data_IF_218697848459
#
_entry.id   IF_218697848459
#
_cell.length_a   1.000
_cell.length_b   1.000
_cell.length_c   1.000
_cell.angle_alpha   90.00
_cell.angle_beta   90.00
_cell.angle_gamma   90.00
#
_symmetry.space_group_name_H-M   'P 1'
#
loop_
_entity.id
_entity.type
_entity.pdbx_description
1 polymer ?
#
# COMPACT_ATOMS: atom_id res chain seq x y z
N UNK A 1 -0.80 -23.74 11.51
CA UNK A 1 -2.34 -24.10 12.56
C UNK A 1 -2.04 -22.09 12.77
N UNK A 2 -1.67 -21.27 13.00
CA UNK A 2 -1.61 -19.81 13.00
C UNK A 2 -1.95 -19.35 11.64
N UNK A 3 -1.71 -19.53 10.59
CA UNK A 3 -2.66 -18.78 9.42
C UNK A 3 -3.80 -19.40 8.93
N UNK A 4 -3.97 -20.53 9.36
CA UNK A 4 -5.79 -20.83 8.96
C UNK A 4 -6.68 -19.88 10.48
N UNK A 5 -6.18 -19.88 11.29
CA UNK A 5 -6.66 -19.23 12.20
C UNK A 5 -7.31 -17.30 12.10
N UNK A 6 -5.36 -17.32 11.22
CA UNK A 6 -6.13 -15.85 10.57
C UNK A 6 -6.94 -15.57 9.46
N UNK A 7 -7.29 -16.73 8.31
CA UNK A 7 -7.96 -16.92 7.65
C UNK A 7 -9.53 -16.41 8.40
N UNK A 8 -9.66 -17.66 9.34
CA UNK A 8 -11.11 -17.70 9.94
C UNK A 8 -11.27 -16.43 10.33
N UNK A 9 -10.68 -15.52 10.95
CA UNK A 9 -10.87 -14.04 11.60
C UNK A 9 -10.94 -13.00 10.38
N UNK A 10 -10.50 -13.37 9.35
CA UNK A 10 -10.30 -12.31 8.10
C UNK A 10 -11.41 -12.57 7.58
N UNK A 11 -12.12 -14.21 7.38
CA UNK A 11 -13.45 -14.38 7.06
C UNK A 11 -14.84 -13.72 7.78
N UNK A 12 -14.69 -13.85 9.19
CA UNK A 12 -16.20 -13.45 10.17
C UNK A 12 -15.82 -11.82 9.90
N UNK A 13 -14.89 -11.19 9.96
CA UNK A 13 -14.70 -9.38 9.61
C UNK A 13 -15.19 -9.12 8.55
N UNK A 14 -15.16 -10.02 7.36
CA UNK A 14 -15.51 -9.88 6.17
C UNK A 14 -16.99 -9.65 5.76
N UNK A 15 -17.52 -11.09 6.37
CA UNK A 15 -18.99 -11.32 6.48
C UNK A 15 -19.72 -10.25 7.24
N UNK A 16 -19.42 -9.69 8.30
CA UNK A 16 -19.81 -9.00 9.53
C UNK A 16 -19.97 -7.70 8.65
N UNK A 17 -18.86 -6.86 7.78
CA UNK A 17 -18.63 -5.77 7.11
C UNK A 17 -19.62 -5.85 5.98
N UNK A 18 -19.77 -7.22 4.99
CA UNK A 18 -20.40 -6.56 4.14
C UNK A 18 -21.43 -6.74 4.43
N UNK A 19 -22.35 -7.27 5.24
CA UNK A 19 -23.66 -7.52 5.97
C UNK A 19 -23.90 -6.28 6.60
N UNK A 20 -23.29 -5.45 7.20
CA UNK A 20 -23.41 -4.37 7.54
C UNK A 20 -23.72 -4.49 9.05
N UNK A 21 -24.68 -5.34 9.18
CA UNK A 21 -25.37 -5.87 10.75
C UNK A 21 -25.69 -7.41 10.01
N UNK A 22 -25.36 -8.43 10.80
CA UNK A 22 -25.49 -9.57 11.17
C UNK A 22 -26.44 -10.26 12.60
N UNK A 23 -27.04 -11.18 12.17
CA UNK A 23 -27.29 -11.84 13.78
C UNK A 23 -26.08 -13.40 13.56
N UNK A 24 -26.20 -13.82 14.63
CA UNK A 24 -24.83 -14.97 14.61
C UNK A 24 -25.53 -16.20 14.16
N UNK A 25 -27.07 -16.24 14.14
CA UNK A 25 -27.73 -17.47 13.65
C UNK A 25 -27.29 -17.09 12.01
N UNK A 26 -27.30 -16.46 11.31
CA UNK A 26 -27.07 -16.02 9.73
C UNK A 26 -25.19 -16.11 9.50
N UNK A 27 -24.53 -15.33 10.49
CA UNK A 27 -23.06 -15.55 10.60
C UNK A 27 -22.90 -16.92 10.64
N UNK A 28 -23.15 -17.84 11.54
CA UNK A 28 -22.87 -19.31 11.32
C UNK A 28 -23.95 -20.67 10.12
N UNK A 29 -24.64 -20.04 9.84
CA UNK A 29 -25.41 -20.16 8.52
C UNK A 29 -24.20 -20.11 7.27
N UNK A 30 -23.83 -19.20 7.39
CA UNK A 30 -22.59 -18.31 6.53
C UNK A 30 -21.04 -19.31 6.79
N UNK A 31 -21.40 -19.23 7.98
CA UNK A 31 -19.69 -19.86 8.18
C UNK A 31 -19.63 -21.45 8.08
N UNK A 32 -20.81 -22.40 7.95
CA UNK A 32 -21.15 -24.17 7.92
C UNK A 32 -21.02 -23.90 6.45
N UNK A 33 -21.53 -23.05 5.83
CA UNK A 33 -21.67 -23.12 3.93
C UNK A 33 -20.40 -22.88 3.89
N UNK A 34 -19.21 -21.73 3.93
CA UNK A 34 -17.72 -22.22 3.81
C UNK A 34 -16.92 -23.68 4.22
N UNK A 35 -16.84 -24.53 3.90
CA UNK A 35 -17.15 -25.50 4.23
C UNK A 35 -15.27 -25.92 4.27
N UNK A 36 -14.41 -24.85 3.27
CA UNK A 36 -12.64 -24.91 3.45
C UNK A 36 -12.29 -24.58 4.76
N UNK A 37 -13.45 -23.30 5.45
CA UNK A 37 -12.87 -22.71 7.06
C UNK A 37 -13.25 -23.46 7.60
N UNK A 38 -14.55 -24.02 7.58
CA UNK A 38 -15.38 -24.32 8.99
C UNK A 38 -15.03 -26.37 8.88
N UNK A 39 -14.84 -26.77 7.58
CA UNK A 39 -15.22 -28.36 8.05
C UNK A 39 -17.07 -28.50 8.15
N UNK A 40 -17.60 -27.75 7.84
CA UNK A 40 -18.75 -27.88 7.57
C UNK A 40 -19.31 -27.57 8.81
N UNK A 41 -18.82 -27.61 10.07
CA UNK A 41 -19.01 -27.20 11.89
C UNK A 41 -19.45 -26.19 12.28
N UNK A 42 -20.26 -26.32 12.90
CA UNK A 42 -20.66 -25.45 13.65
C UNK A 42 -19.62 -24.29 14.64
N UNK A 43 -19.58 -23.26 14.35
CA UNK A 43 -19.50 -21.91 15.10
C UNK A 43 -20.02 -21.94 16.60
N UNK A 44 -19.56 -22.16 17.69
CA UNK A 44 -19.90 -21.77 18.82
C UNK A 44 -19.77 -20.65 19.61
N UNK A 45 -21.20 -19.99 20.00
CA UNK A 45 -20.88 -18.58 20.43
C UNK A 45 -20.06 -18.23 21.52
N UNK A 46 -19.52 -19.48 22.46
CA UNK A 46 -18.42 -19.40 23.18
C UNK A 46 -16.58 -19.00 22.09
N UNK A 47 -16.75 -19.65 21.06
CA UNK A 47 -15.88 -19.85 19.87
C UNK A 47 -15.95 -18.52 19.62
N UNK A 48 -17.15 -17.42 18.95
CA UNK A 48 -17.49 -16.40 18.46
C UNK A 48 -16.95 -15.37 19.28
N UNK A 49 -17.03 -15.45 20.74
CA UNK A 49 -16.92 -14.51 21.64
C UNK A 49 -15.00 -14.19 21.67
N UNK A 50 -14.34 -15.67 21.79
CA UNK A 50 -12.95 -15.42 21.84
C UNK A 50 -12.21 -14.81 20.46
N UNK A 51 -13.27 -15.46 19.54
CA UNK A 51 -12.65 -14.63 18.02
C UNK A 51 -12.63 -13.41 17.80
N UNK A 52 -13.97 -12.58 18.49
CA UNK A 52 -13.95 -11.07 18.71
C UNK A 52 -12.97 -10.74 19.42
N UNK A 53 -12.07 -11.12 20.41
CA UNK A 53 -10.94 -10.51 20.71
C UNK A 53 -9.85 -10.89 19.71
N UNK A 54 -9.59 -11.85 19.59
CA UNK A 54 -8.28 -12.17 18.38
C UNK A 54 -8.67 -11.17 17.15
N UNK A 55 -9.65 -10.93 16.74
CA UNK A 55 -10.14 -10.10 15.74
C UNK A 55 -9.29 -8.35 16.27
N UNK A 56 -9.60 -8.06 17.19
CA UNK A 56 -9.62 -6.99 17.89
C UNK A 56 -7.84 -6.83 18.15
N UNK A 57 -7.07 -7.74 18.59
CA UNK A 57 -5.70 -8.07 18.87
C UNK A 57 -5.15 -7.64 17.40
N UNK A 58 -5.52 -8.31 16.24
CA UNK A 58 -4.86 -8.58 14.98
C UNK A 58 -5.31 -7.22 14.10
N UNK A 59 -6.26 -6.95 14.00
CA UNK A 59 -7.05 -5.85 13.21
C UNK A 59 -7.05 -4.52 13.45
N UNK A 60 -6.84 -4.75 15.15
CA UNK A 60 -7.63 -3.46 15.48
C UNK A 60 -9.39 -3.26 16.09
N UNK A 61 -10.03 -4.31 15.30
CA UNK A 61 -11.52 -4.30 14.61
C UNK A 61 -12.67 -4.19 15.71
N UNK A 62 -13.11 -3.23 16.47
CA UNK A 62 -14.26 -4.27 17.74
C UNK A 62 -15.80 -4.52 17.06
N UNK A 63 -16.17 -5.45 17.34
CA UNK A 63 -17.10 -6.43 16.74
C UNK A 63 -18.39 -6.16 18.15
N UNK A 64 -19.47 -5.23 17.89
CA UNK A 64 -20.16 -5.24 18.75
C UNK A 64 -22.18 -5.82 18.39
N UNK A 65 -22.50 -5.74 19.41
CA UNK A 65 -23.88 -6.24 19.24
C UNK A 65 -24.94 -5.85 19.33
N UNK A 66 -25.96 -5.29 18.81
CA UNK A 66 -27.26 -3.98 19.34
C UNK A 66 -27.46 -4.98 20.75
N UNK A 67 -28.08 -3.92 21.58
CA UNK A 67 -28.67 -4.40 22.91
C UNK A 67 -30.30 -4.57 22.72
N UNK A 68 -30.81 -4.90 21.22
CA UNK A 68 -32.27 -5.16 21.23
C UNK A 68 -32.12 -6.18 20.00
N UNK A 69 -32.82 -7.33 20.06
CA UNK A 69 -33.39 -7.74 19.24
C UNK A 69 -33.53 -7.64 18.00
N UNK A 70 -33.43 -8.56 17.10
CA UNK A 70 -32.65 -9.25 16.87
C UNK A 70 -30.99 -9.79 17.32
N UNK A 71 -30.22 -8.96 18.47
CA UNK A 71 -29.31 -8.63 18.80
C UNK A 71 -27.92 -8.55 17.47
N UNK A 72 -28.10 -8.05 16.62
CA UNK A 72 -27.14 -7.90 15.64
C UNK A 72 -25.47 -7.70 15.33
N UNK A 73 -24.51 -8.19 15.10
CA UNK A 73 -23.36 -7.79 15.46
C UNK A 73 -22.95 -6.65 14.22
N UNK A 74 -21.83 -6.25 14.84
CA UNK A 74 -21.41 -4.92 13.50
C UNK A 74 -20.42 -4.67 14.07
N UNK A 75 -19.54 -4.11 12.90
CA UNK A 75 -18.02 -3.76 13.28
C UNK A 75 -18.12 -1.78 14.05
N UNK A 76 -17.60 -1.91 15.21
CA UNK A 76 -18.00 -0.28 16.06
C UNK A 76 -17.44 0.76 14.99
N UNK A 77 -15.72 0.15 14.93
CA UNK A 77 -14.90 1.60 14.65
C UNK A 77 -14.67 0.93 13.46
N UNK A 78 -15.50 0.66 12.40
CA UNK A 78 -14.74 0.82 10.88
C UNK A 78 -14.39 1.62 10.19
N UNK A 79 -14.65 3.19 10.26
CA UNK A 79 -13.89 4.35 10.43
C UNK A 79 -13.24 5.03 10.99
N UNK A 80 -12.25 3.79 11.99
CA UNK A 80 -11.07 4.52 12.47
C UNK A 80 -9.66 3.72 11.74
N UNK A 81 -10.49 2.80 10.67
CA UNK A 81 -9.10 2.25 9.89
C UNK A 81 -9.04 3.37 9.07
N UNK A 82 -7.61 3.93 9.03
CA UNK A 82 -6.93 5.00 8.38
C UNK A 82 -6.56 3.99 7.24
N UNK A 83 -6.34 5.42 6.25
CA UNK A 83 -6.17 4.73 4.72
C UNK A 83 -5.11 4.37 4.49
N UNK A 84 -4.10 3.45 4.22
CA UNK A 84 -2.79 2.86 4.37
C UNK A 84 -2.11 2.01 5.76
N UNK A 85 -3.49 1.89 6.51
CA UNK A 85 -2.73 0.91 7.72
C UNK A 85 -2.40 -0.49 7.27
N UNK A 86 -1.50 -1.15 7.70
CA UNK A 86 -1.47 -2.40 8.02
C UNK A 86 -2.54 -3.56 8.48
N UNK A 87 -2.97 -3.44 9.36
CA UNK A 87 -4.16 -3.58 9.77
C UNK A 87 -5.16 -3.98 8.44
N UNK A 88 -5.99 -2.85 7.99
CA UNK A 88 -6.56 -2.41 7.06
C UNK A 88 -5.99 -3.27 5.52
N UNK A 89 -4.62 -3.16 5.38
CA UNK A 89 -3.96 -3.99 4.11
C UNK A 89 -4.04 -5.34 4.70
N UNK A 90 -3.82 -5.74 5.76
CA UNK A 90 -3.95 -7.15 5.99
C UNK A 90 -5.34 -8.22 5.90
N UNK A 91 -6.17 -7.22 6.04
CA UNK A 91 -7.37 -7.50 6.21
C UNK A 91 -7.73 -8.02 4.89
N UNK A 92 -7.51 -6.71 3.55
CA UNK A 92 -8.09 -6.78 2.40
C UNK A 92 -7.14 -7.70 1.70
N UNK A 93 -5.91 -8.46 2.09
CA UNK A 93 -4.94 -9.12 1.49
C UNK A 93 -5.58 -10.17 1.93
N UNK A 94 -6.39 -10.85 3.04
CA UNK A 94 -6.63 -12.12 3.61
C UNK A 94 -7.93 -12.32 3.20
N UNK A 95 -9.03 -11.52 3.05
CA UNK A 95 -10.42 -11.78 2.25
C UNK A 95 -10.05 -11.76 0.73
N UNK A 96 -9.29 -11.26 -0.46
CA UNK A 96 -9.14 -11.65 -1.64
C UNK A 96 -7.89 -13.27 -1.41
N UNK A 97 -7.66 -13.37 -0.18
CA UNK A 97 -6.65 -14.61 -0.53
C UNK A 97 -7.73 -15.90 0.04
N UNK A 98 -8.69 -15.60 1.14
CA UNK A 98 -9.86 -16.30 1.10
C UNK A 98 -10.66 -16.70 -0.15
N UNK A 99 -11.07 -15.94 -0.68
CA UNK A 99 -12.04 -15.59 -2.03
C UNK A 99 -11.62 -16.69 -2.71
N UNK A 100 -10.33 -16.20 -3.33
CA UNK A 100 -9.21 -17.17 -4.48
C UNK A 100 -9.01 -18.71 -4.08
N UNK A 101 -8.99 -18.76 -2.65
CA UNK A 101 -9.00 -20.44 -2.03
C UNK A 101 -10.56 -20.91 -2.31
N UNK A 102 -11.09 -20.41 -2.18
CA UNK A 102 -12.66 -20.87 -2.36
C UNK A 102 -12.87 -20.90 -3.67
N UNK A 103 -12.51 -20.61 -4.92
CA UNK A 103 -12.43 -20.31 -6.15
C UNK A 103 -11.79 -20.94 -7.00
N UNK A 104 -11.42 -22.53 -6.33
CA UNK A 104 -10.67 -23.40 -6.79
C UNK A 104 -11.09 -24.02 -8.02
N UNK A 105 -12.62 -24.47 -8.32
CA UNK A 105 -13.28 -24.93 -9.36
C UNK A 105 -12.82 -24.00 -10.65
N UNK A 106 -12.25 -22.89 -10.48
CA UNK A 106 -12.51 -21.78 -11.83
C UNK A 106 -11.26 -20.88 -11.47
N UNK A 107 -10.05 -21.54 -11.19
CA UNK A 107 -9.07 -21.01 -10.89
C UNK A 107 -8.12 -20.99 -12.30
N UNK A 108 -8.68 -21.53 -13.75
CA UNK A 108 -8.17 -20.92 -14.78
C UNK A 108 -8.63 -20.22 -15.38
N UNK A 109 -10.18 -19.28 -14.65
CA UNK A 109 -10.32 -18.03 -14.87
C UNK A 109 -9.56 -17.16 -14.14
N UNK A 110 -8.96 -16.90 -13.49
CA UNK A 110 -8.24 -16.17 -12.65
C UNK A 110 -6.79 -15.45 -12.88
N UNK A 111 -6.63 -14.90 -13.05
CA UNK A 111 -5.50 -14.59 -14.03
C UNK A 111 -4.98 -13.38 -12.99
N UNK A 112 -3.62 -13.61 -12.57
CA UNK A 112 -2.52 -12.54 -11.56
C UNK A 112 -1.62 -12.24 -12.10
N UNK A 113 -1.33 -10.48 -12.44
CA UNK A 113 -0.06 -10.36 -12.59
C UNK A 113 1.17 -10.87 -11.94
N UNK A 114 2.59 -11.43 -12.60
CA UNK A 114 3.68 -11.60 -11.36
C UNK A 114 4.61 -10.42 -11.92
N UNK A 115 4.67 -10.20 -10.38
CA UNK A 115 5.50 -9.05 -10.47
C UNK A 115 6.21 -9.05 -9.28
N UNK A 116 7.70 -9.20 -9.87
CA UNK A 116 9.39 -8.85 -8.55
C UNK A 116 8.96 -8.04 -7.43
N UNK A 117 8.86 -8.76 -6.28
CA UNK A 117 8.18 -7.74 -5.38
C UNK A 117 9.86 -8.12 -4.23
N UNK A 118 10.37 -9.16 -4.69
CA UNK A 118 11.96 -9.21 -3.13
C UNK A 118 11.14 -10.05 -1.87
N UNK A 119 10.20 -10.57 -2.49
CA UNK A 119 9.21 -11.03 -0.88
C UNK A 119 10.74 -12.02 0.24
N UNK A 120 11.42 -12.06 -0.78
CA UNK A 120 12.42 -13.41 -0.03
C UNK A 120 13.13 -12.30 0.84
N UNK A 121 13.36 -11.55 1.03
CA UNK A 121 13.89 -10.62 1.97
C UNK A 121 13.34 -9.72 2.49
N UNK A 122 12.23 -9.84 2.33
CA UNK A 122 10.90 -8.88 3.50
C UNK A 122 10.93 -9.14 4.59
N UNK A 123 10.74 -10.41 5.48
CA UNK A 123 11.16 -11.20 6.12
C UNK A 123 12.37 -11.10 7.25
N UNK A 124 13.49 -11.31 6.54
CA UNK A 124 14.69 -10.83 7.04
C UNK A 124 15.07 -9.97 7.37
N UNK A 125 14.81 -8.24 6.57
CA UNK A 125 14.67 -7.15 7.05
C UNK A 125 14.34 -6.61 8.04
N UNK A 126 12.67 -7.23 7.83
CA UNK A 126 11.82 -6.72 9.37
C UNK A 126 12.22 -7.27 10.74
N UNK A 127 12.81 -8.82 10.43
CA UNK A 127 13.75 -9.35 11.95
C UNK A 127 15.02 -8.44 12.12
N UNK A 128 15.63 -7.88 11.44
CA UNK A 128 16.79 -7.00 11.24
C UNK A 128 16.30 -5.79 11.92
N UNK A 129 14.88 -5.15 11.51
CA UNK A 129 14.12 -4.05 11.93
C UNK A 129 14.37 -4.07 13.31
N UNK A 130 13.19 -4.99 13.50
CA UNK A 130 12.72 -5.30 15.04
C UNK A 130 14.32 -5.77 15.86
N UNK A 131 15.11 -6.41 15.52
CA UNK A 131 16.37 -6.47 16.71
C UNK A 131 17.58 -4.93 16.41
N UNK A 132 17.04 -3.98 15.93
CA UNK A 132 17.83 -2.96 15.16
C UNK A 132 19.07 -3.55 14.90
N UNK A 133 19.13 -4.82 13.71
CA UNK A 133 20.76 -4.80 13.54
C UNK A 133 21.40 -4.07 12.20
N UNK A 134 22.61 -3.73 11.72
CA UNK A 134 22.68 -3.80 10.67
C UNK A 134 22.58 -4.58 9.59
N UNK A 135 22.51 -4.63 8.14
CA UNK A 135 21.99 -5.63 7.09
C UNK A 135 23.59 -4.57 6.15
N UNK A 136 23.88 -5.73 5.94
CA UNK A 136 24.78 -5.76 4.55
C UNK A 136 24.01 -6.61 2.97
N UNK A 137 24.42 -5.79 2.11
CA UNK A 137 23.48 -6.17 1.06
C UNK A 137 24.48 -6.00 -0.27
N UNK A 138 24.37 -6.88 -1.01
CA UNK A 138 25.02 -6.13 -2.35
C UNK A 138 23.42 -6.05 -3.68
N UNK A 139 23.88 -5.00 -3.82
CA UNK A 139 22.61 -4.48 -4.38
C UNK A 139 23.28 -3.99 -6.16
N UNK A 140 21.96 -3.92 -6.50
CA UNK A 140 22.00 -3.88 -8.66
C UNK A 140 21.65 -2.39 -8.69
N UNK A 141 22.70 -1.55 -9.16
CA UNK A 141 21.88 -0.25 -9.50
C UNK A 141 21.58 -0.41 -11.41
N UNK A 142 20.59 -0.22 -11.60
CA UNK A 142 20.09 -0.35 -13.09
C UNK A 142 20.63 0.71 -13.73
N UNK A 143 20.85 1.94 -13.03
CA UNK A 143 21.60 3.31 -14.29
C UNK A 143 22.90 2.99 -14.31
N UNK A 144 23.61 2.33 -13.76
CA UNK A 144 25.22 2.38 -13.41
C UNK A 144 25.46 0.71 -14.23
N UNK A 145 24.34 -0.27 -14.31
CA UNK A 145 24.95 -1.71 -14.31
C UNK A 145 25.43 -2.26 -14.07
N UNK A 146 26.05 -1.66 -12.77
CA UNK A 146 26.94 -2.44 -11.81
C UNK A 146 26.31 -2.91 -10.63
N UNK A 147 27.21 -3.44 -9.66
CA UNK A 147 26.77 -3.90 -7.89
C UNK A 147 27.55 -3.54 -7.11
N UNK A 148 26.88 -3.12 -6.00
CA UNK A 148 27.35 -2.65 -5.36
C UNK A 148 27.08 -3.10 -3.60
N UNK A 149 28.06 -3.07 -2.51
CA UNK A 149 27.80 -3.45 -1.37
C UNK A 149 27.65 -2.18 -0.55
N UNK A 150 26.82 -2.27 0.44
CA UNK A 150 26.03 -1.66 1.21
C UNK A 150 25.83 -2.16 2.58
N UNK A 151 26.26 -1.31 3.80
CA UNK A 151 26.08 -1.95 4.91
C UNK A 151 24.96 -0.34 5.60
N UNK A 152 24.10 -1.20 5.67
CA UNK A 152 22.90 -0.38 6.37
C UNK A 152 22.08 -0.47 7.41
N UNK A 153 21.54 0.50 8.31
CA UNK A 153 20.49 0.21 9.59
C UNK A 153 19.75 0.62 8.51
N UNK A 154 18.28 -0.35 8.42
CA UNK A 154 17.18 -0.47 7.90
C UNK A 154 16.20 0.09 8.92
N UNK A 155 15.43 1.02 8.16
CA UNK A 155 14.54 1.92 9.03
C UNK A 155 13.11 1.88 8.75
N UNK A 156 12.39 1.53 7.77
CA UNK A 156 11.00 1.01 7.34
C UNK A 156 11.11 0.84 5.92
N UNK A 157 10.05 -0.22 5.72
CA UNK A 157 9.59 -0.67 4.55
C UNK A 157 8.02 -0.38 4.14
N UNK A 158 8.14 -0.33 2.51
CA UNK A 158 7.20 0.36 1.82
C UNK A 158 6.59 -0.76 0.88
N UNK A 159 5.22 -0.86 0.98
CA UNK A 159 5.01 -1.66 -0.04
C UNK A 159 4.08 -0.54 -1.54
N UNK A 160 4.73 -0.47 -2.52
CA UNK A 160 4.27 0.68 -4.00
C UNK A 160 4.66 -0.03 -4.89
N UNK A 161 3.21 -0.18 -5.62
CA UNK A 161 2.82 -0.96 -6.95
C UNK A 161 3.27 -2.32 -6.68
N UNK A 162 3.31 -2.90 -5.83
CA UNK A 162 3.23 -4.59 -5.65
C UNK A 162 4.87 -4.78 -5.39
N UNK A 163 5.50 -4.07 -5.29
CA UNK A 163 6.93 -3.94 -5.15
C UNK A 163 7.56 -3.43 -3.83
N UNK A 164 7.85 -4.25 -3.13
CA UNK A 164 8.88 -3.76 -1.23
C UNK A 164 9.83 -2.79 -1.85
N UNK A 165 9.87 -2.16 -1.05
CA UNK A 165 10.83 -1.04 -0.72
C UNK A 165 11.36 -0.95 0.70
N UNK A 166 12.84 -0.91 0.86
CA UNK A 166 13.21 -0.41 2.14
C UNK A 166 14.19 0.85 1.87
N UNK A 167 13.44 1.91 3.44
CA UNK A 167 14.46 2.94 3.24
C UNK A 167 15.59 2.50 4.77
N UNK A 168 16.72 3.19 4.50
CA UNK A 168 17.90 2.54 5.53
C UNK A 168 19.18 3.45 4.86
N UNK A 169 19.51 3.99 6.23
CA UNK A 169 20.65 4.98 6.52
C UNK A 169 22.15 4.05 5.97
N UNK A 170 22.96 4.54 5.08
CA UNK A 170 23.84 3.55 4.76
C UNK A 170 24.62 4.26 5.50
N UNK A 171 25.91 3.91 6.45
CA UNK A 171 26.81 3.61 6.71
C UNK A 171 28.51 3.82 6.14
N UNK A 172 29.16 4.37 6.29
CA UNK A 172 29.19 5.71 7.19
C UNK A 172 28.48 6.57 7.42
N UNK A 173 28.68 7.00 5.50
CA UNK A 173 27.90 8.37 4.77
C UNK A 173 26.34 8.57 5.46
N UNK A 174 25.65 8.06 6.37
CA UNK A 174 24.83 8.97 6.81
C UNK A 174 23.43 9.17 6.26
N UNK A 175 23.29 8.77 5.05
CA UNK A 175 22.24 9.15 3.82
C UNK A 175 21.03 8.27 4.16
N UNK A 176 20.12 8.42 3.84
CA UNK A 176 18.77 7.89 3.73
C UNK A 176 19.34 7.54 1.81
N UNK A 177 18.77 6.27 1.66
CA UNK A 177 18.94 5.56 0.95
C UNK A 177 17.31 4.57 0.64
N UNK A 178 16.89 4.47 -0.58
CA UNK A 178 15.82 3.60 -0.69
C UNK A 178 16.46 2.27 -1.66
N UNK A 179 15.86 1.03 -1.23
CA UNK A 179 16.55 -0.09 -1.54
C UNK A 179 15.27 -0.58 -2.41
N UNK A 180 14.87 -0.46 -3.65
CA UNK A 180 13.85 -1.79 -4.18
C UNK A 180 14.04 -3.30 -3.93
N UNK A 181 13.57 -4.33 -3.22
CA UNK A 181 13.99 -5.60 -2.76
C UNK A 181 14.88 -6.68 -3.76
N UNK A 182 13.84 -6.60 -4.66
CA UNK A 182 13.58 -7.02 -5.84
C UNK A 182 15.42 -7.10 -6.48
N UNK A 183 15.87 -6.20 -6.21
CA UNK A 183 17.55 -6.01 -7.07
C UNK A 183 18.60 -6.49 -5.73
N UNK A 184 18.30 -6.65 -4.77
CA UNK A 184 19.40 -7.21 -3.81
C UNK A 184 19.70 -8.66 -4.42
N UNK A 185 20.66 -8.84 -4.44
CA UNK A 185 21.70 -9.98 -4.83
C UNK A 185 22.34 -10.87 -3.82
N UNK A 186 22.79 -10.26 -2.60
CA UNK A 186 23.37 -10.75 -1.41
C UNK A 186 22.98 -10.13 -0.18
N UNK A 187 22.71 -11.29 0.95
CA UNK A 187 22.27 -10.03 1.97
C UNK A 187 22.54 -11.08 3.49
N UNK A 188 22.58 -10.28 4.12
CA UNK A 188 23.52 -11.07 5.57
C UNK A 188 22.85 -9.74 6.90
N UNK A 189 22.21 -10.49 7.48
CA UNK A 189 22.36 -9.68 9.06
C UNK A 189 23.55 -9.29 9.62
N UNK A 190 24.02 -8.15 10.10
CA UNK A 190 24.96 -8.29 10.61
C UNK A 190 24.82 -8.55 12.38
N UNK A 191 25.85 -8.76 13.32
CA UNK A 191 26.05 -8.91 14.48
C UNK A 191 25.92 -7.14 15.51
N UNK A 192 25.95 -6.27 14.53
CA UNK A 192 26.07 -4.93 15.33
C UNK A 192 24.83 -4.84 15.04
N UNK A 193 24.46 -3.86 16.07
CA UNK A 193 23.16 -3.15 16.60
C UNK A 193 23.35 -1.76 16.17
N UNK A 194 22.29 -0.60 16.23
CA UNK A 194 22.36 0.93 15.81
C UNK A 194 21.05 1.32 16.56
N UNK A 195 20.97 2.58 16.94
CA UNK A 195 20.07 3.22 17.47
C UNK A 195 19.79 4.00 16.26
N UNK A 196 17.98 3.80 16.65
CA UNK A 196 17.20 4.56 15.50
C UNK A 196 17.67 6.01 15.45
N UNK A 197 17.89 6.67 14.65
CA UNK A 197 18.17 8.19 14.15
C UNK A 197 17.38 9.03 14.85
N UNK A 198 17.59 9.67 16.25
CA UNK A 198 16.03 10.89 16.25
C UNK A 198 15.43 11.33 15.11
N UNK A 199 15.81 12.11 14.39
CA UNK A 199 16.03 12.74 12.93
C UNK A 199 15.13 11.64 12.03
N UNK A 200 14.88 10.47 12.23
CA UNK A 200 13.96 9.71 11.33
C UNK A 200 12.94 9.19 11.89
N UNK A 201 11.34 10.31 11.10
CA UNK A 201 9.93 9.54 11.50
C UNK A 201 9.85 9.30 9.84
N UNK A 202 9.04 7.98 10.30
CA UNK A 202 8.31 7.64 8.93
C UNK A 202 7.53 8.23 7.99
N UNK A 203 6.73 8.58 8.72
CA UNK A 203 5.51 9.49 7.96
C UNK A 203 5.85 10.74 7.78
N UNK A 204 6.70 11.54 8.64
CA UNK A 204 7.35 12.79 7.89
C UNK A 204 8.21 12.65 6.48
N UNK A 205 9.40 11.42 6.86
CA UNK A 205 10.19 11.16 5.50
C UNK A 205 9.09 11.02 4.18
N UNK A 206 7.89 10.42 4.32
CA UNK A 206 7.22 10.35 3.11
C UNK A 206 5.87 11.16 3.10
N UNK A 207 6.05 12.42 4.21
CA UNK A 207 4.60 13.48 4.12
C UNK A 207 4.85 14.14 2.47
N UNK A 208 3.99 13.99 2.13
CA UNK A 208 3.56 14.61 0.39
C UNK A 208 4.49 14.09 -0.48
N UNK A 209 4.53 12.66 0.17
CA UNK A 209 5.23 12.02 -1.64
C UNK A 209 4.70 10.99 -1.98
N UNK A 210 4.55 11.34 -3.57
CA UNK A 210 4.14 9.78 -4.16
C UNK A 210 4.96 8.83 -4.63
N UNK A 211 4.91 7.67 -3.72
CA UNK A 211 5.31 6.45 -4.32
C UNK A 211 6.35 6.65 -3.56
N UNK A 212 7.99 6.31 -3.66
CA UNK A 212 8.93 5.79 -2.89
C UNK A 212 10.16 6.88 -2.77
N UNK A 213 10.13 7.61 -3.72
CA UNK A 213 10.95 8.77 -3.71
C UNK A 213 10.91 10.05 -3.00
N UNK A 214 11.72 9.83 -1.47
CA UNK A 214 11.77 11.07 -0.55
C UNK A 214 12.07 12.19 -1.38
N UNK A 215 10.94 13.12 -0.99
CA UNK A 215 11.42 14.66 -1.63
C UNK A 215 12.71 15.37 -0.53
N UNK A 216 13.11 14.90 -0.36
CA UNK A 216 14.22 15.77 0.37
C UNK A 216 15.12 17.21 -0.25
N UNK A 217 14.83 17.15 -1.57
CA UNK A 217 15.09 18.40 -2.04
C UNK A 217 14.49 19.43 -2.37
N UNK A 218 12.55 18.98 -2.24
CA UNK A 218 11.45 19.75 -2.98
C UNK A 218 10.49 19.58 -1.46
N UNK A 219 10.00 20.89 -0.83
CA UNK A 219 9.00 20.72 0.04
C UNK A 219 7.73 20.42 -0.52
N UNK A 220 6.70 20.56 0.40
CA UNK A 220 5.37 20.30 -0.23
C UNK A 220 4.72 21.80 -0.39
N UNK A 221 4.60 21.34 -2.20
CA UNK A 221 4.03 22.59 -2.59
C UNK A 221 2.30 22.68 -3.07
N UNK A 222 1.43 23.35 -3.17
CA UNK A 222 0.77 23.41 -4.23
C UNK A 222 0.61 23.02 -5.37
N UNK A 223 0.37 21.67 -6.12
CA UNK A 223 -0.34 21.26 -7.74
C UNK A 223 -1.03 21.57 -7.81
N UNK A 224 -2.04 22.48 -9.27
CA UNK A 224 -3.18 22.38 -9.42
C UNK A 224 -2.90 21.88 -11.08
N UNK A 225 -3.71 20.89 -11.39
CA UNK A 225 -4.15 20.09 -12.25
C UNK A 225 -5.13 20.52 -12.97
N UNK A 226 -5.04 19.87 -14.14
CA UNK A 226 -6.38 20.42 -15.11
C UNK A 226 -6.73 18.78 -15.79
N UNK A 227 -7.74 18.40 -15.93
CA UNK A 227 -7.70 16.95 -16.06
C UNK A 227 -9.19 16.77 -17.12
N UNK A 228 -8.98 16.22 -18.13
CA UNK A 228 -10.69 15.71 -18.71
C UNK A 228 -11.57 15.06 -18.32
N UNK A 229 -12.91 15.88 -18.66
CA UNK A 229 -14.09 15.09 -17.38
C UNK A 229 -14.42 13.91 -17.40
N UNK A 230 -13.16 12.69 -18.86
CA UNK A 230 -13.85 11.17 -18.61
C UNK A 230 -12.66 11.02 -17.43
N UNK A 231 -11.31 11.79 -17.75
CA UNK A 231 -10.06 10.64 -16.87
C UNK A 231 -10.25 11.45 -15.43
N UNK A 232 -11.21 12.30 -14.99
CA UNK A 232 -11.41 12.77 -13.80
C UNK A 232 -11.61 12.00 -12.95
N UNK A 233 -13.03 10.93 -13.55
CA UNK A 233 -13.68 9.87 -12.63
C UNK A 233 -12.76 9.32 -12.08
N UNK A 234 -11.78 8.99 -12.77
CA UNK A 234 -10.53 7.70 -12.41
C UNK A 234 -9.77 8.39 -11.38
N UNK A 235 -9.37 9.92 -11.27
CA UNK A 235 -8.93 10.13 -9.96
C UNK A 235 -9.63 10.87 -8.63
N UNK A 236 -10.86 10.65 -9.35
CA UNK A 236 -12.19 10.55 -7.75
C UNK A 236 -11.88 9.02 -7.33
N UNK A 237 -12.19 8.09 -7.69
CA UNK A 237 -11.99 6.76 -7.46
C UNK A 237 -10.42 6.47 -6.80
N UNK A 238 -9.40 6.71 -7.72
CA UNK A 238 -8.02 6.38 -7.33
C UNK A 238 -7.07 7.67 -7.10
N UNK A 239 -7.59 8.84 -6.13
CA UNK A 239 -6.49 9.95 -5.98
C UNK A 239 -4.91 9.78 -6.09
N UNK A 240 -4.63 10.57 -6.79
CA UNK A 240 -2.67 10.76 -6.71
C UNK A 240 -2.53 10.73 -5.35
N UNK A 241 -3.17 11.13 -4.40
CA UNK A 241 -3.09 11.84 -2.91
C UNK A 241 -4.33 12.20 -2.27
N UNK A 242 -3.55 11.70 -0.89
CA UNK A 242 -4.77 11.98 0.14
C UNK A 242 -5.24 13.23 -0.04
N UNK A 243 -4.38 13.95 -0.21
CA UNK A 243 -4.47 15.90 -0.29
C UNK A 243 -5.02 16.31 -1.24
N UNK A 244 -5.86 15.54 -2.28
CA UNK A 244 -6.46 15.97 -3.76
C UNK A 244 -7.57 16.23 -3.22
N UNK A 245 -8.01 17.70 -3.68
CA UNK A 245 -9.25 18.32 -3.55
C UNK A 245 -9.77 18.73 -4.85
N UNK A 246 -11.29 18.64 -5.95
CA UNK A 246 -11.58 19.36 -6.82
C UNK A 246 -11.76 20.49 -6.61
N UNK A 247 -11.49 21.73 -6.96
CA UNK A 247 -11.52 22.57 -7.08
C UNK A 247 -12.81 23.30 -8.22
N UNK A 248 -12.78 22.81 -9.36
CA UNK A 248 -13.59 23.30 -10.21
C UNK A 248 -14.15 22.06 -11.21
N UNK A 249 -15.13 22.12 -11.55
CA UNK A 249 -16.17 21.32 -12.42
C UNK A 249 -16.61 22.30 -13.04
N UNK A 250 -16.34 21.91 -15.08
CA UNK A 250 -17.03 22.29 -16.19
C UNK A 250 -17.33 20.90 -17.23
N UNK A 251 -18.42 21.52 -17.99
CA UNK A 251 -18.37 19.71 -18.92
C UNK A 251 -16.93 19.39 -19.53
N UNK A 252 -16.54 19.96 -19.84
CA UNK A 252 -14.88 19.50 -20.59
C UNK A 252 -14.03 19.30 -19.71
N UNK A 253 -13.88 19.60 -18.55
CA UNK A 253 -12.89 19.30 -17.81
C UNK A 253 -12.89 19.39 -15.91
N UNK A 254 -11.91 18.94 -15.26
CA UNK A 254 -11.75 19.30 -13.59
C UNK A 254 -10.61 20.06 -13.57
N UNK A 255 -11.05 20.74 -12.69
CA UNK A 255 -9.23 21.26 -11.92
C UNK A 255 -9.23 20.45 -10.26
N UNK A 256 -7.92 19.61 -10.23
CA UNK A 256 -7.80 19.34 -8.68
C UNK A 256 -6.09 20.38 -8.36
N UNK A 257 -6.46 20.21 -7.10
CA UNK A 257 -5.35 20.73 -6.37
C UNK A 257 -5.14 19.88 -5.40
N UNK A 258 -3.51 19.67 -5.22
CA UNK A 258 -2.85 18.86 -4.23
C UNK A 258 -1.46 19.26 -3.63
N UNK A 259 -1.51 19.02 -2.09
CA UNK A 259 -0.30 19.32 -1.30
C UNK A 259 0.77 18.46 -1.53
N UNK A 260 1.47 18.45 -1.69
CA UNK A 260 2.42 17.25 -2.29
C UNK A 260 4.10 17.84 -3.38
N UNK A 261 4.89 16.92 -2.96
CA UNK A 261 6.41 17.21 -3.39
C UNK A 261 6.39 16.27 -4.69
N UNK A 262 7.21 17.47 -5.37
CA UNK A 262 7.01 17.39 -6.75
C UNK A 262 8.15 16.07 -7.52
N UNK A 263 8.14 15.17 -6.98
CA UNK A 263 9.11 14.11 -6.66
C UNK A 263 9.27 13.49 -8.54
N UNK A 264 10.70 12.69 -8.49
CA UNK A 264 10.23 12.02 -9.89
C UNK A 264 8.98 11.21 -9.95
N UNK A 265 8.87 10.37 -9.16
CA UNK A 265 7.54 9.49 -9.07
C UNK A 265 5.98 10.63 -9.43
N UNK A 266 6.12 11.04 -8.72
CA UNK A 266 5.06 11.64 -9.03
C UNK A 266 5.16 13.01 -10.50
N UNK A 267 6.15 13.22 -10.59
CA UNK A 267 5.77 13.47 -12.12
C UNK A 267 5.78 12.24 -13.02
N UNK A 268 6.54 10.78 -12.93
CA UNK A 268 5.31 9.95 -13.46
C UNK A 268 4.31 9.63 -13.66
N UNK A 269 3.25 10.01 -12.42
CA UNK A 269 2.38 9.63 -12.33
C UNK A 269 1.51 11.17 -13.13
N UNK A 270 1.84 12.00 -13.49
CA UNK A 270 1.47 13.23 -14.22
C UNK A 270 1.58 12.61 -15.76
N UNK A 271 2.41 12.11 -15.93
CA UNK A 271 2.96 11.87 -17.42
C UNK A 271 1.88 10.41 -17.67
N UNK A 272 1.84 9.41 -16.88
CA UNK A 272 0.94 8.12 -17.21
C UNK A 272 -0.46 8.71 -17.70
N UNK A 273 -1.10 10.32 -17.48
CA UNK A 273 -2.45 10.34 -17.78
C UNK A 273 -2.48 10.81 -19.56
N UNK A 274 -1.16 10.99 -19.81
CA UNK A 274 -1.21 11.40 -21.00
C UNK A 274 -1.84 13.21 -21.42
N UNK A 275 -2.39 12.82 -22.34
CA UNK A 275 -3.10 14.33 -23.23
C UNK A 275 -4.23 14.65 -22.43
N UNK A 276 -5.08 13.88 -21.16
CA UNK A 276 -5.89 13.92 -20.23
C UNK A 276 -5.87 14.66 -19.12
N UNK A 277 -4.32 14.92 -19.13
CA UNK A 277 -4.12 15.81 -17.94
C UNK A 277 -3.11 16.84 -18.61
N UNK A 278 -3.48 18.29 -17.21
CA UNK A 278 -2.25 19.17 -17.52
C UNK A 278 -1.94 19.83 -16.63
N UNK A 279 -0.59 19.87 -16.04
CA UNK A 279 -0.53 20.63 -15.18
C UNK A 279 -0.26 22.47 -15.50
N UNK A 280 -1.17 22.99 -14.40
CA UNK A 280 -1.25 24.54 -14.35
C UNK A 280 -0.49 25.10 -13.09
N UNK A 281 -0.33 24.67 -12.09
CA UNK A 281 0.68 25.18 -11.19
C UNK A 281 1.21 23.60 -10.73
N UNK A 282 2.68 24.23 -10.12
CA UNK A 282 3.51 25.74 -10.53
C UNK A 282 4.08 25.85 -11.90
N UNK A 283 3.94 27.29 -12.11
CA UNK A 283 5.07 27.21 -13.64
C UNK A 283 6.53 26.49 -13.82
N UNK A 284 6.81 26.57 -12.74
CA UNK A 284 8.06 25.38 -12.97
C UNK A 284 8.29 23.53 -13.23
N UNK A 285 7.18 23.09 -12.37
CA UNK A 285 6.66 21.77 -12.77
C UNK A 285 5.89 22.11 -13.95
N UNK A 286 5.35 22.81 -14.45
CA UNK A 286 4.72 23.06 -15.80
C UNK A 286 5.98 23.20 -16.77
N UNK A 287 6.46 23.77 -16.70
CA UNK A 287 7.70 23.97 -17.73
C UNK A 287 8.83 22.59 -17.81
N UNK A 288 8.52 22.17 -16.68
CA UNK A 288 9.90 20.65 -16.21
C UNK A 288 8.93 19.80 -17.39
N UNK A 289 7.41 19.30 -16.96
CA UNK A 289 6.79 18.87 -17.70
C UNK A 289 6.43 18.76 -19.31
N UNK A 290 6.35 20.12 -19.74
CA UNK A 290 6.16 20.67 -20.58
C UNK A 290 7.58 20.07 -21.75
N UNK A 291 8.86 20.02 -20.77
CA UNK A 291 10.30 19.82 -21.68
C UNK A 291 10.42 18.25 -21.76
N UNK A 292 9.62 17.74 -21.28
CA UNK A 292 9.95 15.93 -20.84
C UNK A 292 8.80 15.83 -22.16
N UNK A 293 7.96 16.08 -22.35
CA UNK A 293 6.97 16.00 -23.20
C UNK A 293 7.59 16.57 -24.68
N UNK A 294 7.88 17.14 -24.61
CA UNK A 294 8.80 17.98 -26.05
C UNK A 294 9.96 17.01 -26.69
N UNK A 295 10.77 15.99 -25.32
CA UNK A 295 11.73 15.11 -25.63
C UNK A 295 11.81 13.93 -26.14
N UNK A 296 10.14 13.58 -25.80
CA UNK A 296 9.10 12.57 -25.98
C UNK A 296 8.68 12.40 -27.15
N UNK A 297 8.22 13.41 -27.81
CA UNK A 297 7.94 14.14 -29.23
C UNK A 297 9.04 13.73 -30.49
N UNK A 298 9.79 14.48 -29.96
CA UNK A 298 11.16 14.29 -30.55
C UNK A 298 11.66 13.19 -31.25
N UNK A 299 11.22 11.87 -30.40
CA UNK A 299 11.81 11.10 -30.75
C UNK A 299 10.81 10.26 -31.55
N UNK A 300 9.73 10.81 -31.79
CA UNK A 300 8.71 10.28 -32.55
C UNK A 300 8.58 10.87 -33.50
N UNK A 301 9.11 12.10 -33.86
CA UNK A 301 8.68 12.85 -35.28
C UNK A 301 10.03 12.30 -35.98
N UNK A 302 9.55 11.59 -37.20
CA UNK A 302 9.88 11.27 -38.44
C UNK A 302 11.09 12.26 -39.01
N UNK A 303 12.26 11.73 -39.44
CA UNK A 303 13.26 12.75 -40.12
C UNK A 303 12.08 12.83 -41.48
N UNK A 304 11.97 14.13 -41.63
CA UNK A 304 10.51 14.72 -42.77
C UNK A 304 12.46 15.18 -43.69
#
# INVERSE_FOLDING_TARGET
>A
MALNQTNKLAWIVETIYQAHKISFEELNRRWMDNVDLSGGEEMLKRTFHKWKWNIFDTFGLSIDCEKTAPYRYYIANVNDMKSGSIEKWLLSTLSVSNSLLESKSIKDRIVLEDVPSGREYLEPIIDAMKKNRFIHICYFNYWKGDTRDHYIMPLCVKLFRQRWYMVGRNWPAGRNLVFCLDRIRDFRISSHTFKIPEDFDTQEYFNGCIGVIPGDRCGIEKVKIKVSSGQANYLRDLPLHDSQQETEQTDEYRIFELQVRSTFDFQQELLWNGEDLEVLEPLWLRKEIAGKIKRMWNRYKEDE
#
